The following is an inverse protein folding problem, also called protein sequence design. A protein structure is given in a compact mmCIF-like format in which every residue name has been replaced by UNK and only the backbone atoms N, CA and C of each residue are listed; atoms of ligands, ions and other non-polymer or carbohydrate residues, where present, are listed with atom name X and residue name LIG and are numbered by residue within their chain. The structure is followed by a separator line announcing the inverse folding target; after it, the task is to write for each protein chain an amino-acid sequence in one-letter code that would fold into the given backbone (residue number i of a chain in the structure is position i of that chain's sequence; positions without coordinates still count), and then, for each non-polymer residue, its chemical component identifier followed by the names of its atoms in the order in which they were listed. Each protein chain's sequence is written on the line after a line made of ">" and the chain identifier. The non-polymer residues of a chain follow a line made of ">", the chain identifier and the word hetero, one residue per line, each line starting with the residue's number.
data_IF_033254067933
#
_entry.id   IF_033254067933
#
_cell.length_a   1.000
_cell.length_b   1.000
_cell.length_c   1.000
_cell.angle_alpha   90.00
_cell.angle_beta   90.00
_cell.angle_gamma   90.00
#
_symmetry.space_group_name_H-M   'P 1'
#
loop_
_entity.id
_entity.type
_entity.pdbx_description
1 polymer ?
#
# COMPACT_ATOMS: atom_id res chain seq x y z
N UNK A 1 -84.62 5.19 17.44
CA UNK A 1 -83.99 5.38 18.77
C UNK A 1 -82.71 6.35 18.15
N UNK A 2 -83.02 8.07 18.04
CA UNK A 2 -82.85 8.61 17.84
C UNK A 2 -80.87 9.31 18.16
N UNK A 3 -79.96 9.77 17.45
CA UNK A 3 -78.94 10.26 18.07
C UNK A 3 -78.18 11.29 16.82
N UNK A 4 -78.54 12.54 16.37
CA UNK A 4 -77.53 13.48 17.03
C UNK A 4 -76.41 13.81 17.62
N UNK A 5 -75.41 14.49 16.09
CA UNK A 5 -75.76 15.72 16.21
C UNK A 5 -74.27 16.08 14.97
N UNK A 6 -74.50 17.19 14.66
CA UNK A 6 -74.19 18.89 14.21
C UNK A 6 -72.77 18.38 13.68
N UNK A 7 -72.71 18.72 11.71
CA UNK A 7 -71.62 19.32 11.78
C UNK A 7 -71.06 20.94 11.61
N UNK A 8 -70.18 21.18 11.59
CA UNK A 8 -69.82 22.84 12.00
C UNK A 8 -69.52 23.87 10.48
N UNK A 9 -70.70 24.79 10.56
CA UNK A 9 -70.45 25.46 9.17
C UNK A 9 -69.20 26.05 9.05
N UNK A 10 -68.07 26.05 8.14
CA UNK A 10 -67.35 26.56 7.63
C UNK A 10 -67.75 28.14 6.90
N UNK A 11 -67.07 29.40 7.65
CA UNK A 11 -67.47 30.69 6.70
C UNK A 11 -66.50 30.55 5.08
N UNK A 12 -67.00 30.82 4.52
CA UNK A 12 -66.34 31.69 3.52
C UNK A 12 -65.37 32.23 3.41
N UNK A 13 -64.10 31.72 2.40
CA UNK A 13 -62.79 32.09 2.49
C UNK A 13 -62.28 33.96 2.21
N UNK A 14 -61.74 34.58 2.77
CA UNK A 14 -61.46 35.83 1.83
C UNK A 14 -60.80 35.97 0.74
N UNK A 15 -61.50 36.48 -0.10
CA UNK A 15 -60.76 37.01 -1.22
C UNK A 15 -59.51 37.07 -1.03
N UNK A 16 -58.28 36.32 -1.70
CA UNK A 16 -56.96 36.86 -2.23
C UNK A 16 -56.34 38.44 -2.54
N UNK A 17 -55.94 38.77 -1.74
CA UNK A 17 -55.34 40.24 -2.12
C UNK A 17 -53.91 39.93 -2.95
N UNK A 18 -53.86 40.41 -4.33
CA UNK A 18 -52.61 40.49 -5.05
C UNK A 18 -51.73 41.21 -4.21
N UNK A 19 -50.48 40.60 -3.53
CA UNK A 19 -49.28 41.28 -3.39
C UNK A 19 -48.75 41.49 -4.65
N UNK A 20 -47.89 42.22 -4.63
CA UNK A 20 -46.77 42.31 -5.93
C UNK A 20 -46.29 41.86 -5.33
N UNK A 21 -45.30 40.71 -6.36
CA UNK A 21 -44.15 40.00 -6.38
C UNK A 21 -42.67 41.13 -6.01
N UNK A 22 -42.13 40.30 -4.94
CA UNK A 22 -40.56 41.36 -4.92
C UNK A 22 -40.27 41.07 -5.80
N UNK A 23 -39.49 42.00 -7.19
CA UNK A 23 -38.21 41.88 -8.02
C UNK A 23 -37.48 41.18 -7.45
N UNK A 24 -36.93 40.10 -8.15
CA UNK A 24 -36.02 39.18 -8.29
C UNK A 24 -34.51 40.39 -8.21
N UNK A 25 -34.25 40.78 -7.50
CA UNK A 25 -33.07 41.34 -7.21
C UNK A 25 -31.56 40.55 -7.84
N UNK A 26 -31.32 40.41 -8.92
CA UNK A 26 -30.53 39.24 -9.73
C UNK A 26 -29.15 39.99 -9.61
N UNK A 27 -28.74 40.52 -8.10
CA UNK A 27 -27.54 40.53 -7.54
C UNK A 27 -26.21 39.01 -8.42
N UNK A 28 -25.51 39.87 -9.21
CA UNK A 28 -24.41 39.18 -10.01
C UNK A 28 -24.15 38.05 -9.34
N UNK A 29 -24.18 37.28 -10.90
CA UNK A 29 -23.33 36.83 -11.12
C UNK A 29 -21.60 37.27 -10.66
N UNK A 30 -21.16 36.88 -9.56
CA UNK A 30 -19.93 37.65 -9.42
C UNK A 30 -19.08 36.52 -10.25
N UNK A 31 -18.63 37.05 -11.79
CA UNK A 31 -17.54 36.54 -12.63
C UNK A 31 -16.18 36.60 -11.57
N UNK A 32 -16.20 35.31 -11.07
CA UNK A 32 -14.76 34.99 -10.46
C UNK A 32 -13.99 35.35 -11.60
N UNK A 33 -12.87 36.35 -11.39
CA UNK A 33 -11.96 36.84 -12.05
C UNK A 33 -10.41 35.88 -12.06
N UNK A 34 -10.23 35.88 -13.12
CA UNK A 34 -9.04 34.95 -13.68
C UNK A 34 -7.96 34.70 -12.50
N UNK A 35 -7.87 36.23 -11.89
CA UNK A 35 -6.62 36.50 -10.53
C UNK A 35 -7.29 36.45 -9.43
N UNK A 36 -8.40 36.17 -8.92
CA UNK A 36 -9.15 35.41 -7.76
C UNK A 36 -9.25 33.87 -7.91
N UNK A 37 -9.01 33.52 -8.99
CA UNK A 37 -8.74 31.88 -9.00
C UNK A 37 -7.60 31.72 -8.87
N UNK A 38 -6.83 32.55 -9.13
CA UNK A 38 -4.95 32.39 -8.68
C UNK A 38 -5.10 32.80 -7.76
N UNK A 39 -5.45 33.48 -7.02
CA UNK A 39 -5.14 33.95 -5.65
C UNK A 39 -5.33 32.98 -4.71
N UNK A 40 -7.08 31.98 -5.07
CA UNK A 40 -7.10 31.39 -3.96
C UNK A 40 -6.69 29.90 -4.43
N UNK A 41 -5.70 29.87 -5.43
CA UNK A 41 -4.75 28.54 -5.49
C UNK A 41 -3.60 28.07 -4.85
N UNK A 42 -3.34 29.29 -4.10
CA UNK A 42 -2.05 29.62 -3.26
C UNK A 42 -2.57 28.48 -1.95
N UNK A 43 -3.75 28.56 -1.49
CA UNK A 43 -4.16 27.90 -0.24
C UNK A 43 -4.52 26.73 -0.43
N UNK A 44 -5.27 26.23 -1.78
CA UNK A 44 -5.00 24.79 -1.94
C UNK A 44 -3.89 23.94 -2.17
N UNK A 45 -2.78 24.92 -3.02
CA UNK A 45 -1.48 24.26 -3.23
C UNK A 45 -0.57 24.36 -2.07
N UNK A 46 -1.19 24.82 -0.54
CA UNK A 46 -0.43 25.11 0.54
C UNK A 46 -0.62 24.05 1.52
N UNK A 47 -2.03 23.67 1.00
CA UNK A 47 -2.64 21.85 1.61
C UNK A 47 -2.16 20.65 1.43
N UNK A 48 -2.26 20.84 -0.28
CA UNK A 48 -1.58 19.64 -0.76
C UNK A 48 -0.05 19.67 -0.60
N UNK A 49 0.80 20.22 0.01
CA UNK A 49 2.58 20.17 0.51
C UNK A 49 2.12 19.89 2.12
N UNK A 50 0.91 19.63 2.63
CA UNK A 50 1.51 19.29 4.15
C UNK A 50 1.42 17.34 4.75
N UNK A 51 0.95 16.67 3.85
CA UNK A 51 1.45 15.17 4.04
C UNK A 51 2.15 14.45 3.31
N UNK A 52 3.07 14.67 2.94
CA UNK A 52 4.28 13.57 2.21
C UNK A 52 5.23 13.01 3.39
N UNK A 53 4.44 11.83 3.81
CA UNK A 53 4.93 10.83 5.38
C UNK A 53 6.06 9.83 4.23
N UNK A 54 6.72 10.25 3.97
CA UNK A 54 7.75 9.58 2.75
C UNK A 54 8.96 9.05 4.07
N UNK A 55 8.76 9.74 5.49
CA UNK A 55 9.82 9.40 6.26
C UNK A 55 11.57 9.34 4.95
N UNK A 56 12.48 9.28 6.26
CA UNK A 56 13.72 9.16 5.76
C UNK A 56 13.96 7.78 5.61
N UNK A 57 14.94 7.65 4.63
CA UNK A 57 15.37 6.13 3.97
C UNK A 57 16.16 5.66 5.26
N UNK A 58 15.72 4.36 6.16
CA UNK A 58 16.80 4.10 7.09
C UNK A 58 18.10 3.59 7.21
N UNK A 59 19.24 4.21 8.03
CA UNK A 59 20.65 3.88 7.51
C UNK A 59 20.93 2.28 7.70
N UNK A 60 19.98 1.55 8.85
CA UNK A 60 20.33 -0.10 8.64
C UNK A 60 19.93 -1.06 7.53
N UNK A 61 19.56 -0.42 6.61
CA UNK A 61 19.29 -1.33 5.26
C UNK A 61 20.30 -1.47 4.32
N UNK A 62 19.88 -2.58 3.72
CA UNK A 62 20.56 -3.63 3.14
C UNK A 62 21.10 -4.41 3.92
N UNK A 63 22.32 -6.28 3.46
CA UNK A 63 22.88 -6.81 4.15
C UNK A 63 23.84 -6.39 5.12
N UNK A 64 23.31 -6.91 6.01
CA UNK A 64 23.83 -6.69 7.52
C UNK A 64 25.21 -7.67 7.69
N UNK A 65 26.64 -7.83 7.81
CA UNK A 65 27.52 -8.41 7.56
C UNK A 65 27.86 -9.31 8.40
N UNK A 66 27.14 -9.39 9.91
CA UNK A 66 27.55 -10.41 10.61
C UNK A 66 26.18 -10.96 11.86
N UNK A 67 25.75 -11.81 11.44
CA UNK A 67 26.23 -12.89 10.18
C UNK A 67 25.22 -12.08 9.21
N UNK A 68 25.59 -12.59 7.92
CA UNK A 68 25.14 -12.20 6.64
C UNK A 68 23.33 -12.50 6.53
N UNK A 69 23.02 -11.41 6.89
CA UNK A 69 21.71 -11.46 6.73
C UNK A 69 20.84 -9.88 6.34
N UNK A 70 19.61 -9.85 6.49
CA UNK A 70 18.60 -8.22 6.15
C UNK A 70 18.13 -8.01 7.10
N UNK A 71 17.86 -6.76 7.70
CA UNK A 71 17.54 -6.02 8.67
C UNK A 71 16.73 -6.60 9.71
N UNK A 72 16.62 -6.98 10.61
CA UNK A 72 15.27 -7.13 11.42
C UNK A 72 14.06 -6.61 11.17
N UNK A 73 13.22 -6.82 11.30
CA UNK A 73 12.19 -6.04 12.28
C UNK A 73 11.77 -4.91 12.94
N UNK A 74 11.24 -4.08 13.28
CA UNK A 74 11.21 -3.29 14.17
C UNK A 74 10.29 -3.79 15.69
N UNK A 75 10.45 -3.64 16.15
CA UNK A 75 8.99 -4.39 17.31
C UNK A 75 7.56 -4.03 16.98
N UNK A 76 7.39 -3.27 16.05
CA UNK A 76 5.87 -2.64 15.69
C UNK A 76 5.75 -3.55 14.65
N UNK A 77 4.16 -3.35 14.45
CA UNK A 77 3.33 -4.17 13.52
C UNK A 77 3.40 -3.89 12.18
N UNK A 78 4.27 -3.24 11.14
CA UNK A 78 4.39 -2.63 10.47
C UNK A 78 5.58 -3.13 9.60
N UNK A 79 5.92 -4.47 9.51
CA UNK A 79 7.29 -4.96 9.18
C UNK A 79 6.97 -6.73 8.96
N UNK A 80 7.43 -7.23 7.91
CA UNK A 80 7.61 -8.33 7.99
C UNK A 80 9.01 -8.78 7.14
N UNK A 81 9.89 -9.81 7.95
CA UNK A 81 11.13 -10.44 7.31
C UNK A 81 11.60 -11.80 7.31
N UNK A 82 12.07 -12.46 6.49
CA UNK A 82 12.90 -13.83 6.45
C UNK A 82 13.94 -14.09 7.49
N UNK A 83 14.34 -12.68 8.34
CA UNK A 83 15.65 -13.21 9.32
C UNK A 83 15.29 -12.93 10.23
N UNK A 84 13.98 -12.78 10.79
CA UNK A 84 13.28 -13.18 11.98
C UNK A 84 13.42 -14.54 12.29
N UNK A 85 12.62 -14.57 13.74
CA UNK A 85 12.64 -15.89 14.02
C UNK A 85 11.50 -16.37 14.24
N UNK A 86 11.39 -17.66 13.34
CA UNK A 86 9.93 -18.55 13.12
C UNK A 86 9.52 -18.39 14.42
N UNK A 87 9.48 -18.61 15.69
CA UNK A 87 8.83 -18.28 16.53
C UNK A 87 7.86 -17.00 16.66
N UNK A 88 8.20 -16.02 15.77
CA UNK A 88 7.54 -14.75 15.85
C UNK A 88 6.79 -14.52 14.92
N UNK A 89 5.52 -15.36 14.64
CA UNK A 89 4.90 -15.29 13.78
C UNK A 89 3.62 -14.10 13.02
N UNK A 90 4.54 -12.77 14.31
CA UNK A 90 4.01 -11.46 13.65
C UNK A 90 4.99 -10.87 12.48
N UNK A 91 6.26 -11.09 12.67
CA UNK A 91 7.06 -10.55 11.68
C UNK A 91 8.09 -11.33 10.56
N UNK A 92 7.80 -12.87 11.38
CA UNK A 92 8.38 -13.83 10.23
C UNK A 92 7.76 -14.14 9.15
N UNK A 93 8.39 -14.57 8.25
CA UNK A 93 7.88 -15.12 6.68
C UNK A 93 9.12 -16.15 5.88
N UNK A 94 8.10 -16.92 5.22
CA UNK A 94 9.51 -18.16 5.05
C UNK A 94 10.49 -17.32 3.70
N UNK A 95 11.46 -17.54 3.39
CA UNK A 95 12.15 -17.19 2.45
C UNK A 95 11.41 -18.12 1.54
N UNK A 96 12.01 -17.43 -0.20
CA UNK A 96 11.12 -18.04 -1.22
C UNK A 96 12.25 -18.93 -2.22
N UNK A 97 12.12 -19.99 -2.73
CA UNK A 97 12.72 -20.55 -3.24
C UNK A 97 12.72 -20.75 -5.60
N UNK A 98 13.20 -20.21 -6.02
CA UNK A 98 13.12 -19.69 -7.32
C UNK A 98 13.30 -21.37 -8.07
N UNK A 99 14.07 -22.48 -7.74
CA UNK A 99 13.94 -23.70 -8.01
C UNK A 99 13.89 -24.75 -7.32
N UNK A 100 12.64 -24.72 -6.59
CA UNK A 100 12.08 -25.99 -5.46
C UNK A 100 12.21 -27.01 -6.13
N UNK A 101 12.62 -28.10 -5.44
CA UNK A 101 13.10 -29.58 -6.06
C UNK A 101 11.61 -30.37 -6.57
N UNK A 102 10.65 -30.17 -6.02
CA UNK A 102 9.26 -30.33 -6.71
C UNK A 102 8.32 -29.60 -7.43
N UNK A 103 9.03 -28.17 -7.44
CA UNK A 103 8.54 -27.72 -8.30
C UNK A 103 7.67 -28.00 -9.67
N UNK A 104 6.56 -26.72 -10.09
CA UNK A 104 6.43 -27.13 -11.83
C UNK A 104 7.28 -27.13 -13.22
N UNK A 105 8.40 -26.13 -12.42
CA UNK A 105 9.16 -26.39 -13.59
C UNK A 105 10.20 -27.61 -13.97
N UNK A 106 10.53 -27.75 -14.86
CA UNK A 106 11.14 -28.85 -15.67
C UNK A 106 12.94 -28.58 -15.62
N UNK A 107 12.98 -27.32 -15.49
CA UNK A 107 14.38 -27.16 -16.02
C UNK A 107 15.08 -25.85 -14.43
N UNK A 108 15.98 -25.86 -13.56
CA UNK A 108 16.35 -24.63 -12.80
C UNK A 108 16.54 -23.52 -13.74
N UNK A 109 16.52 -22.73 -13.10
CA UNK A 109 16.87 -21.08 -13.56
C UNK A 109 18.16 -20.42 -12.56
N UNK A 110 19.00 -19.90 -13.43
CA UNK A 110 19.88 -18.84 -12.91
C UNK A 110 19.40 -17.92 -11.30
N UNK A 111 19.97 -17.20 -11.42
CA UNK A 111 19.98 -16.28 -9.89
C UNK A 111 19.88 -14.91 -10.95
N UNK A 112 20.18 -14.45 -11.95
CA UNK A 112 20.00 -13.46 -12.59
C UNK A 112 18.65 -13.61 -13.62
N UNK A 113 18.01 -15.00 -14.25
CA UNK A 113 17.10 -15.37 -14.38
C UNK A 113 15.68 -14.96 -12.90
N UNK A 114 16.30 -15.33 -12.12
CA UNK A 114 15.13 -15.01 -11.24
C UNK A 114 15.11 -13.82 -10.64
N UNK A 115 16.47 -13.11 -10.46
CA UNK A 115 16.40 -11.24 -10.59
C UNK A 115 15.44 -11.15 -11.74
N UNK A 116 15.08 -10.99 -12.66
CA UNK A 116 14.63 -10.88 -13.89
C UNK A 116 13.43 -11.18 -13.68
N UNK A 117 13.00 -12.08 -13.29
CA UNK A 117 11.53 -12.50 -12.67
C UNK A 117 11.04 -12.38 -11.39
N UNK A 118 11.70 -11.57 -10.32
CA UNK A 118 11.20 -10.52 -9.24
C UNK A 118 11.31 -9.23 -9.44
N UNK A 119 11.76 -8.85 -10.49
CA UNK A 119 11.60 -7.32 -11.01
C UNK A 119 10.36 -7.30 -12.00
N UNK A 120 10.20 -7.96 -12.48
CA UNK A 120 9.07 -7.92 -13.06
C UNK A 120 7.96 -8.10 -12.36
N UNK A 121 7.82 -9.23 -11.64
CA UNK A 121 6.60 -9.35 -10.89
C UNK A 121 6.35 -8.37 -9.97
N UNK A 122 7.50 -7.60 -9.76
CA UNK A 122 7.61 -6.50 -8.35
C UNK A 122 7.21 -5.08 -8.94
N UNK A 123 7.09 -4.89 -10.23
CA UNK A 123 7.22 -3.65 -11.28
C UNK A 123 5.91 -3.98 -11.60
N UNK A 124 5.10 -5.06 -11.82
CA UNK A 124 4.02 -5.44 -12.83
C UNK A 124 2.64 -5.78 -11.45
N UNK A 125 3.30 -5.83 -10.61
CA UNK A 125 1.78 -6.13 -9.54
C UNK A 125 2.19 -5.25 -8.20
N UNK A 126 1.06 -4.72 -8.49
CA UNK A 126 0.66 -3.39 -7.27
C UNK A 126 -0.54 -4.14 -6.62
N UNK A 127 0.44 -4.67 -5.19
CA UNK A 127 -0.70 -4.94 -4.14
C UNK A 127 -1.02 -3.50 -3.56
N UNK A 128 -2.00 -3.68 -2.70
CA UNK A 128 -2.49 -2.48 -1.38
C UNK A 128 -2.86 -1.21 -2.00
N UNK A 129 -2.22 -0.88 -3.67
CA UNK A 129 -2.78 0.25 -4.64
C UNK A 129 -1.29 1.42 -4.61
N UNK A 130 -0.33 0.86 -3.68
CA UNK A 130 0.93 1.18 -3.99
C UNK A 130 1.96 1.50 -4.89
N UNK A 131 2.07 2.50 -5.16
CA UNK A 131 3.18 2.43 -6.69
C UNK A 131 4.76 1.96 -6.39
N UNK A 132 4.95 0.84 -7.04
CA UNK A 132 6.42 0.20 -6.66
C UNK A 132 7.55 1.03 -7.46
N UNK A 133 8.24 1.36 -6.89
CA UNK A 133 9.68 2.02 -7.47
C UNK A 133 10.99 1.39 -7.15
N UNK A 134 11.71 0.78 -8.28
CA UNK A 134 13.34 0.14 -7.75
C UNK A 134 14.22 1.37 -7.94
N UNK A 135 14.93 1.22 -6.81
CA UNK A 135 15.64 2.65 -6.44
C UNK A 135 16.96 1.95 -6.43
N UNK A 136 17.35 0.81 -5.88
CA UNK A 136 18.51 0.23 -5.52
C UNK A 136 18.16 -0.74 -6.58
N UNK A 137 19.71 -1.70 -7.42
CA UNK A 137 20.12 -3.22 -7.93
C UNK A 137 21.35 -3.31 -7.91
N UNK A 138 21.92 -4.19 -7.29
CA UNK A 138 22.86 -5.02 -7.01
C UNK A 138 22.63 -6.55 -8.03
N UNK A 139 23.98 -7.09 -7.95
CA UNK A 139 24.15 -8.60 -8.22
C UNK A 139 23.05 -9.49 -7.65
N UNK A 140 23.45 -9.32 -6.34
CA UNK A 140 22.36 -9.88 -5.73
C UNK A 140 21.88 -9.66 -4.36
N UNK A 141 21.40 -8.12 -4.87
CA UNK A 141 20.11 -7.12 -3.86
C UNK A 141 19.65 -6.21 -4.98
N UNK A 142 18.29 -6.63 -4.22
CA UNK A 142 17.33 -4.99 -4.93
C UNK A 142 16.49 -4.35 -4.00
N UNK A 143 16.07 -3.19 -3.81
CA UNK A 143 15.40 -2.30 -3.12
C UNK A 143 14.54 -1.75 -3.85
N UNK A 144 12.80 -1.70 -3.37
CA UNK A 144 11.97 -1.14 -3.98
C UNK A 144 11.69 -0.91 -3.24
N UNK A 145 10.89 0.85 -3.03
CA UNK A 145 10.22 1.64 -2.59
C UNK A 145 8.73 1.53 -2.85
N UNK A 146 7.54 0.99 -1.93
CA UNK A 146 5.90 0.74 -2.13
C UNK A 146 5.80 2.78 -1.58
N UNK A 147 4.93 3.25 -2.14
CA UNK A 147 4.52 4.67 -1.82
C UNK A 147 3.11 4.54 -1.67
N UNK A 148 2.14 5.17 -0.87
CA UNK A 148 1.24 5.49 -0.31
C UNK A 148 0.10 6.46 -1.68
N UNK A 149 -0.77 6.24 -2.34
CA UNK A 149 -1.34 7.31 -3.29
C UNK A 149 -1.59 8.74 -2.58
N UNK A 150 -1.96 8.22 -1.45
CA UNK A 150 -2.87 8.99 -0.59
C UNK A 150 -2.00 10.16 0.20
N UNK A 151 -1.44 9.48 1.31
CA UNK A 151 -0.73 9.94 2.26
C UNK A 151 1.01 9.99 2.31
N UNK A 152 1.78 9.61 0.93
CA UNK A 152 2.81 9.19 0.98
C UNK A 152 3.69 8.84 1.01
N UNK A 153 3.42 7.96 2.05
CA UNK A 153 4.13 6.84 3.29
C UNK A 153 4.52 6.04 1.87
N UNK A 154 6.00 5.59 2.63
CA UNK A 154 7.01 4.89 2.04
C UNK A 154 6.98 3.62 2.28
N UNK A 155 7.33 2.35 2.25
CA UNK A 155 7.76 1.05 2.50
C UNK A 155 8.71 1.11 1.97
N UNK A 156 9.70 0.29 2.47
CA UNK A 156 11.04 -0.51 1.94
C UNK A 156 11.28 -1.93 1.46
N UNK A 157 11.08 -2.25 0.66
CA UNK A 157 11.21 -3.40 0.49
C UNK A 157 12.38 -4.32 -0.19
N UNK A 158 12.99 -5.38 0.44
CA UNK A 158 14.44 -5.63 0.16
C UNK A 158 14.37 -7.08 -0.30
N UNK A 159 15.40 -7.60 -1.46
CA UNK A 159 15.28 -8.65 -1.91
C UNK A 159 16.69 -8.72 -1.79
N UNK A 160 17.43 -10.40 -1.13
CA UNK A 160 18.62 -10.30 -1.48
C UNK A 160 18.73 -12.16 -1.56
N UNK A 161 19.66 -12.63 -2.97
CA UNK A 161 20.15 -13.73 -2.77
C UNK A 161 21.10 -13.86 -2.83
N UNK A 162 21.37 -14.70 -1.34
CA UNK A 162 22.62 -15.41 -0.54
C UNK A 162 23.18 -15.85 -1.63
N UNK A 163 24.64 -15.90 -1.18
CA UNK A 163 25.70 -16.47 -2.05
C UNK A 163 25.36 -18.45 -1.29
N UNK A 164 25.75 -18.88 -1.92
CA UNK A 164 25.65 -20.06 -2.12
C UNK A 164 25.23 -20.82 -2.82
N UNK A 165 25.00 -22.51 -2.56
CA UNK A 165 24.34 -23.19 -3.44
C UNK A 165 22.62 -23.00 -3.63
N UNK A 166 22.23 -22.96 -2.71
CA UNK A 166 20.58 -22.65 -2.24
C UNK A 166 20.03 -21.77 -3.21
N UNK A 167 18.97 -22.45 -4.06
CA UNK A 167 18.07 -21.34 -5.08
C UNK A 167 16.93 -19.90 -3.86
N UNK A 168 17.75 -19.39 -3.06
CA UNK A 168 17.05 -19.25 -2.14
C UNK A 168 17.07 -17.42 -2.24
N UNK A 169 15.87 -16.55 -1.88
CA UNK A 169 15.50 -15.38 -1.48
C UNK A 169 15.64 -14.88 -0.30
N UNK A 170 16.25 -14.29 0.45
CA UNK A 170 15.63 -13.37 1.56
C UNK A 170 14.88 -12.10 1.40
N UNK A 171 13.96 -12.01 2.21
CA UNK A 171 13.65 -10.57 1.89
C UNK A 171 12.80 -10.04 3.03
N UNK A 172 12.87 -8.54 2.86
CA UNK A 172 11.94 -7.49 4.26
C UNK A 172 11.10 -7.02 3.42
N UNK A 173 9.80 -6.44 4.02
CA UNK A 173 9.08 -5.17 3.55
C UNK A 173 8.51 -4.71 4.89
N UNK A 174 8.92 -3.43 5.21
CA UNK A 174 8.77 -2.48 6.02
C UNK A 174 8.30 -0.88 6.00
N UNK A 175 7.82 -0.46 6.62
CA UNK A 175 7.33 0.85 6.74
C UNK A 175 8.20 1.44 7.51
N UNK A 176 8.80 2.80 6.41
CA UNK A 176 9.65 3.83 6.99
C UNK A 176 9.41 4.27 8.78
N UNK A 177 7.98 4.24 8.52
CA UNK A 177 7.72 5.12 9.63
C UNK A 177 6.55 4.37 10.23
N UNK A 178 5.61 5.24 11.75
CA UNK A 178 4.54 4.06 11.80
C UNK A 178 4.89 3.36 12.91
N UNK A 179 3.51 3.15 13.67
CA UNK A 179 3.86 1.51 14.12
C UNK A 179 2.69 0.34 13.64
N UNK A 180 1.34 1.12 13.03
CA UNK A 180 0.82 -0.15 12.13
C UNK A 180 0.69 0.35 10.83
N UNK A 181 0.86 -0.52 9.66
CA UNK A 181 0.34 -0.93 8.29
C UNK A 181 -0.76 -1.16 8.12
N UNK A 182 -1.86 -1.72 8.80
CA UNK A 182 -3.07 -2.39 8.07
C UNK A 182 -2.98 -3.70 7.53
N UNK A 183 -1.42 -4.47 8.12
CA UNK A 183 -0.90 -5.38 7.16
C UNK A 183 -0.33 -5.31 5.69
N UNK A 184 -0.17 -3.81 5.06
CA UNK A 184 0.22 -3.44 4.23
C UNK A 184 1.44 -4.24 3.56
N UNK A 185 2.39 -4.64 4.50
CA UNK A 185 3.70 -5.08 4.33
C UNK A 185 3.19 -6.88 3.95
N UNK A 186 2.69 -7.29 5.27
CA UNK A 186 2.28 -9.10 4.63
C UNK A 186 1.54 -9.25 3.46
N UNK A 187 0.32 -8.16 2.97
CA UNK A 187 -0.56 -8.23 2.14
C UNK A 187 0.16 -8.35 0.60
N UNK A 188 1.34 -7.13 0.63
CA UNK A 188 2.25 -6.92 -0.50
C UNK A 188 3.04 -8.70 -0.29
N UNK A 189 3.68 -8.61 0.40
CA UNK A 189 4.85 -10.39 0.34
C UNK A 189 3.98 -11.61 -0.33
N UNK A 190 2.28 -11.75 0.37
CA UNK A 190 1.66 -12.41 -0.03
C UNK A 190 1.09 -12.36 -1.49
N UNK A 191 1.47 -11.49 -2.17
CA UNK A 191 0.88 -11.05 -3.19
C UNK A 191 1.83 -11.27 -4.67
N UNK A 192 3.05 -11.02 -3.61
CA UNK A 192 4.26 -11.35 -4.98
C UNK A 192 4.72 -12.23 -4.79
N UNK A 193 4.48 -13.35 -3.41
CA UNK A 193 4.36 -14.46 -3.50
C UNK A 193 3.81 -15.23 -4.68
N UNK A 194 2.67 -15.20 -4.45
CA UNK A 194 1.60 -16.00 -5.18
C UNK A 194 1.52 -15.65 -6.72
N UNK A 195 2.58 -14.11 -7.07
CA UNK A 195 2.86 -13.79 -8.67
C UNK A 195 4.14 -14.54 -8.78
N UNK A 196 4.94 -15.25 -8.15
CA UNK A 196 5.59 -15.59 -8.19
C UNK A 196 5.79 -17.54 -8.50
N UNK A 197 4.88 -17.86 -7.25
CA UNK A 197 4.55 -19.35 -7.65
C UNK A 197 3.83 -19.58 -9.03
N UNK A 198 2.83 -18.74 -9.69
CA UNK A 198 2.57 -19.02 -11.27
C UNK A 198 3.83 -18.64 -11.81
N UNK A 199 5.35 -18.37 -11.79
CA UNK A 199 6.80 -18.48 -13.00
C UNK A 199 7.34 -19.87 -11.56
N UNK A 200 6.94 -20.72 -10.66
CA UNK A 200 7.32 -22.03 -10.74
C UNK A 200 8.27 -21.71 -9.30
N UNK A 201 7.96 -20.54 -8.75
CA UNK A 201 8.83 -19.99 -7.30
C UNK A 201 8.20 -20.57 -5.99
N UNK A 202 8.48 -20.91 -4.90
CA UNK A 202 7.64 -21.64 -3.70
C UNK A 202 8.21 -20.82 -2.24
N UNK A 203 7.57 -20.77 -1.43
CA UNK A 203 7.81 -20.88 -0.09
C UNK A 203 8.69 -22.03 0.63
N UNK A 204 9.95 -21.79 0.97
CA UNK A 204 10.20 -22.69 2.07
C UNK A 204 9.28 -23.41 2.87
N UNK A 205 9.85 -24.53 3.40
CA UNK A 205 8.80 -25.34 4.15
C UNK A 205 9.67 -24.74 5.49
N UNK A 206 9.21 -24.46 6.59
CA UNK A 206 9.52 -24.79 7.96
C UNK A 206 10.68 -25.90 8.62
N UNK A 207 10.24 -27.08 7.42
CA UNK A 207 11.24 -28.11 8.13
C UNK A 207 12.60 -28.35 7.40
N UNK A 208 12.57 -27.49 5.99
CA UNK A 208 13.72 -28.09 5.37
C UNK A 208 14.82 -26.71 5.85
N UNK A 209 14.17 -25.57 6.50
CA UNK A 209 15.35 -24.77 6.53
C UNK A 209 16.02 -24.82 7.99
N UNK A 210 15.81 -25.92 8.77
CA UNK A 210 16.74 -26.41 9.77
C UNK A 210 17.34 -27.16 9.61
N UNK A 211 17.41 -27.74 8.92
CA UNK A 211 18.27 -29.20 9.00
C UNK A 211 19.97 -29.05 8.23
N UNK A 212 20.20 -27.50 7.46
CA UNK A 212 21.24 -27.31 6.68
C UNK A 212 22.33 -26.11 7.43
#
# INVERSE_FOLDING_TARGET
>A
MDAWGAAPHQPPLPAARHHPLPRLNNKSSARIGRRDLVLRSSELATLAAIFHFSGTKPSYLGVQKRPPSLALCPATNNCVSTSERISDSNHYAPPWNYNPKDGPRGKPISKDEAMKELIEVVTKTKPDNFSPRVVEKGDDYVRVEYESPIFGFVDDVEFWFPPGNKSIVQYRSASRSGFIDFNANKKRVKALRLALEKKGWASESTFEYESA
#
